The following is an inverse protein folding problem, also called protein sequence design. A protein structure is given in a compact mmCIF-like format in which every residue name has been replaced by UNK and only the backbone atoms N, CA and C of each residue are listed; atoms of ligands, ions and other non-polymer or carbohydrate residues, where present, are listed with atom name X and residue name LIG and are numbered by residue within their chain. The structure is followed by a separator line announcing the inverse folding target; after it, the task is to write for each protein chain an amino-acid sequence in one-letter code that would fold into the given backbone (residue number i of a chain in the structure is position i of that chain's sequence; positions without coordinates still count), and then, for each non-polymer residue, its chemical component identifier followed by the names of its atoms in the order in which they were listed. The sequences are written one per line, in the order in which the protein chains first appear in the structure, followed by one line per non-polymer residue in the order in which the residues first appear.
data_IF_546846862479
#
_entry.id   IF_546846862479
#
_cell.length_a   1.000
_cell.length_b   1.000
_cell.length_c   1.000
_cell.angle_alpha   90.00
_cell.angle_beta   90.00
_cell.angle_gamma   90.00
#
_symmetry.space_group_name_H-M   'P 1'
#
loop_
_entity.id
_entity.type
_entity.pdbx_description
1 polymer ?
#
# COMPACT_ATOMS: atom_id res chain seq x y z
N UNK A 1 40.65 -18.23 32.35
CA UNK A 1 40.44 -18.93 30.64
C UNK A 1 39.32 -19.30 30.47
N UNK A 2 38.43 -17.81 29.66
CA UNK A 2 37.40 -17.80 29.63
C UNK A 2 36.83 -17.67 28.26
N UNK A 3 35.72 -18.59 28.55
CA UNK A 3 35.24 -19.24 27.12
C UNK A 3 34.06 -18.21 26.65
N UNK A 4 34.78 -17.62 25.64
CA UNK A 4 33.63 -16.71 24.36
C UNK A 4 32.91 -17.64 23.82
N UNK A 5 31.93 -17.32 24.14
CA UNK A 5 30.60 -17.73 23.13
C UNK A 5 30.63 -17.16 21.66
N UNK A 6 30.48 -17.79 20.63
CA UNK A 6 30.36 -17.44 19.37
C UNK A 6 28.46 -17.29 19.43
N UNK A 7 28.66 -16.09 19.30
CA UNK A 7 27.37 -15.06 19.39
C UNK A 7 27.36 -14.27 17.75
N UNK A 8 28.12 -14.60 16.64
CA UNK A 8 28.68 -13.53 16.06
C UNK A 8 28.49 -13.95 14.72
N UNK A 9 26.75 -14.59 13.51
CA UNK A 9 26.83 -13.55 12.69
C UNK A 9 25.11 -14.58 12.51
N UNK A 10 24.57 -13.76 12.86
CA UNK A 10 23.52 -13.63 12.52
C UNK A 10 23.26 -12.09 11.02
N UNK A 11 24.13 -12.45 10.20
CA UNK A 11 23.62 -11.81 8.83
C UNK A 11 22.73 -11.29 8.89
N UNK A 12 22.61 -9.77 8.81
CA UNK A 12 20.73 -9.47 8.49
C UNK A 12 20.35 -9.96 7.09
N UNK A 13 19.64 -10.65 6.70
CA UNK A 13 19.22 -11.09 5.50
C UNK A 13 18.61 -10.24 5.00
N UNK A 14 19.95 -8.99 3.94
CA UNK A 14 19.54 -7.83 3.36
C UNK A 14 17.66 -8.23 2.77
N UNK A 15 16.61 -7.47 3.73
CA UNK A 15 15.32 -7.23 3.44
C UNK A 15 15.09 -7.22 2.13
N UNK A 16 14.89 -7.97 1.07
CA UNK A 16 14.56 -7.66 0.03
C UNK A 16 13.45 -6.45 0.09
N UNK A 17 13.36 -5.61 0.36
CA UNK A 17 12.68 -4.32 -0.18
C UNK A 17 12.27 -4.12 -1.68
N UNK A 18 11.51 -5.42 -2.15
CA UNK A 18 10.67 -6.14 -3.05
C UNK A 18 9.68 -4.92 -2.44
N UNK A 19 9.39 -3.17 -3.33
CA UNK A 19 8.49 -2.26 -3.29
C UNK A 19 7.11 -2.96 -3.34
N UNK A 20 6.54 -3.29 -2.29
CA UNK A 20 4.57 -3.62 -2.09
C UNK A 20 4.42 -2.87 -2.56
N UNK A 21 3.95 -2.96 -3.79
CA UNK A 21 2.89 -1.98 -4.42
C UNK A 21 1.75 -1.97 -3.27
N UNK A 22 1.87 -1.17 -2.44
CA UNK A 22 0.43 -1.00 -2.15
C UNK A 22 -0.98 -0.80 -3.28
N UNK A 23 -1.46 -1.07 -3.99
CA UNK A 23 -2.86 -0.98 -4.22
C UNK A 23 -3.98 -1.10 -3.79
N UNK A 24 -4.99 0.37 -3.82
CA UNK A 24 -5.89 -0.22 -3.06
C UNK A 24 -6.81 -0.33 -4.61
N UNK A 25 -8.37 -1.29 -4.69
CA UNK A 25 -9.49 -1.62 -5.22
C UNK A 25 -10.65 -0.26 -5.44
N UNK A 26 -10.67 0.54 -6.29
CA UNK A 26 -11.44 1.41 -6.77
C UNK A 26 -12.97 1.26 -6.44
N UNK A 27 -13.60 1.33 -5.39
CA UNK A 27 -15.10 0.77 -5.29
C UNK A 27 -16.27 0.89 -6.81
N UNK A 28 -15.69 2.48 -7.28
CA UNK A 28 -16.68 2.24 -8.39
C UNK A 28 -16.80 1.62 -9.78
N UNK A 29 -15.21 1.50 -10.37
CA UNK A 29 -14.51 0.10 -11.40
C UNK A 29 -14.03 -0.70 -11.01
N UNK A 30 -13.87 -1.13 -9.39
CA UNK A 30 -13.76 -2.07 -9.25
C UNK A 30 -12.37 -2.95 -10.17
N UNK A 31 -11.36 -1.58 -10.85
CA UNK A 31 -9.90 -1.24 -10.79
C UNK A 31 -9.32 -1.67 -9.53
N UNK A 32 -7.54 -2.05 -9.58
CA UNK A 32 -6.89 -1.67 -8.85
C UNK A 32 -6.25 -0.91 -9.00
N UNK A 33 -6.06 0.01 -8.69
CA UNK A 33 -5.25 1.34 -8.83
C UNK A 33 -4.40 1.36 -7.85
N UNK A 34 -3.07 2.54 -7.81
CA UNK A 34 -2.02 3.29 -7.81
C UNK A 34 -2.78 3.72 -6.06
N UNK A 35 -2.12 3.70 -4.67
CA UNK A 35 -2.87 4.74 -3.77
C UNK A 35 -2.31 6.17 -4.01
N UNK A 36 -1.46 6.35 -5.00
CA UNK A 36 -1.39 7.95 -5.57
C UNK A 36 -2.64 8.27 -6.02
N UNK A 37 -3.39 7.43 -6.73
CA UNK A 37 -4.49 7.78 -7.92
C UNK A 37 -6.04 7.51 -6.53
N UNK A 38 -5.80 7.31 -5.33
CA UNK A 38 -6.68 7.28 -4.46
C UNK A 38 -7.46 8.60 -4.03
N UNK A 39 -8.93 8.77 -4.12
CA UNK A 39 -9.47 10.11 -3.79
C UNK A 39 -10.76 9.48 -2.75
N UNK A 40 -9.90 10.20 -1.31
CA UNK A 40 -11.30 9.91 -0.45
C UNK A 40 -12.48 10.99 -0.50
N UNK A 41 -13.85 10.10 -0.75
CA UNK A 41 -15.12 11.06 -0.76
C UNK A 41 -15.47 11.09 0.57
N UNK A 42 -15.53 11.98 1.21
CA UNK A 42 -15.78 12.32 2.45
C UNK A 42 -17.35 12.54 2.65
N UNK A 43 -18.05 13.32 1.80
CA UNK A 43 -19.25 13.17 1.59
C UNK A 43 -20.39 11.80 1.24
N UNK A 44 -19.92 10.85 0.86
CA UNK A 44 -19.98 9.50 0.32
C UNK A 44 -19.23 8.34 1.15
N UNK A 45 -19.67 8.12 2.63
CA UNK A 45 -19.06 7.16 3.60
C UNK A 45 -19.07 5.38 2.82
N UNK A 46 -20.26 5.33 2.27
CA UNK A 46 -20.88 4.31 1.71
C UNK A 46 -19.93 3.73 0.65
N UNK A 47 -18.76 4.15 -0.13
CA UNK A 47 -17.88 4.65 -0.97
C UNK A 47 -16.41 5.19 -0.95
N UNK A 48 -16.09 5.22 0.18
CA UNK A 48 -14.59 5.78 0.98
C UNK A 48 -14.01 6.32 0.23
N UNK A 49 -13.71 5.31 -0.91
CA UNK A 49 -12.22 5.49 -1.99
C UNK A 49 -12.63 5.43 -3.08
N UNK A 50 -12.06 6.38 -4.58
CA UNK A 50 -12.67 5.97 -5.89
C UNK A 50 -10.76 6.06 -6.39
N UNK A 51 -10.89 5.68 -7.82
CA UNK A 51 -9.83 6.37 -8.44
C UNK A 51 -9.67 7.93 -9.21
N UNK A 52 -8.53 8.38 -9.00
CA UNK A 52 -9.01 9.98 -9.28
C UNK A 52 -10.17 9.92 -11.31
N UNK A 53 -9.95 8.86 -11.86
CA UNK A 53 -10.59 8.82 -12.96
C UNK A 53 -12.06 9.01 -13.17
N UNK A 54 -12.90 8.38 -11.62
CA UNK A 54 -13.78 7.81 -11.15
C UNK A 54 -14.45 8.91 -10.38
N UNK A 55 -13.71 9.72 -9.93
CA UNK A 55 -13.86 11.03 -9.22
C UNK A 55 -14.14 12.40 -10.23
N UNK A 56 -13.13 11.98 -10.87
CA UNK A 56 -13.64 13.44 -11.82
C UNK A 56 -14.71 13.28 -12.93
N UNK A 57 -15.40 11.96 -13.25
CA UNK A 57 -16.42 11.38 -13.95
C UNK A 57 -18.08 11.85 -12.89
N UNK A 58 -17.52 11.67 -11.35
CA UNK A 58 -19.07 11.64 -11.09
C UNK A 58 -19.35 12.67 -10.52
N UNK A 59 -19.01 13.56 -11.19
CA UNK A 59 -19.73 15.47 -11.22
C UNK A 59 -20.72 15.66 -12.27
N UNK A 60 -21.33 14.82 -13.15
CA UNK A 60 -21.66 15.40 -14.10
C UNK A 60 -23.33 15.10 -14.11
#
# INVERSE_FOLDING_TARGET
MTMARDWDWFEPRERDDYEQEYGFVCAWCVEVCDDHEAIVLTRHPEMPTVCINCACRGGE
#
